data_IF_017600400759
#
_entry.id   IF_017600400759
#
_cell.length_a   1.000
_cell.length_b   1.000
_cell.length_c   1.000
_cell.angle_alpha   90.00
_cell.angle_beta   90.00
_cell.angle_gamma   90.00
#
_symmetry.space_group_name_H-M   'P 1'
#
loop_
_entity.id
_entity.type
_entity.pdbx_description
1 polymer ?
#
# COMPACT_ATOMS: atom_id res chain seq x y z
N UNK A 1 -25.82 -2.31 18.36
CA UNK A 1 -25.12 -2.65 18.91
C UNK A 1 -24.39 -4.27 18.30
N UNK A 2 -24.81 -5.32 18.01
CA UNK A 2 -24.47 -6.48 17.97
C UNK A 2 -23.56 -6.80 16.04
N UNK A 3 -23.90 -5.38 15.32
CA UNK A 3 -23.00 -5.60 14.13
C UNK A 3 -21.75 -5.03 14.15
N UNK A 4 -21.33 -4.50 15.00
CA UNK A 4 -20.18 -3.34 15.26
C UNK A 4 -18.99 -4.52 15.65
N UNK A 5 -18.92 -5.48 16.63
CA UNK A 5 -18.77 -6.37 17.01
C UNK A 5 -17.99 -7.17 15.81
N UNK A 6 -19.29 -7.79 15.14
CA UNK A 6 -18.75 -8.35 13.55
C UNK A 6 -18.16 -7.94 12.72
N UNK A 7 -18.33 -6.37 12.69
CA UNK A 7 -17.76 -5.43 11.76
C UNK A 7 -16.05 -5.31 12.35
N UNK A 8 -16.09 -5.04 13.66
CA UNK A 8 -14.32 -5.14 13.59
C UNK A 8 -13.81 -6.64 13.84
N UNK A 9 -14.36 -7.50 14.20
CA UNK A 9 -14.21 -8.87 13.72
C UNK A 9 -13.24 -8.88 12.24
N UNK A 10 -14.31 -8.32 11.67
CA UNK A 10 -14.08 -8.75 9.87
C UNK A 10 -12.99 -8.01 9.76
N UNK A 11 -12.49 -6.66 10.47
CA UNK A 11 -11.32 -5.93 10.31
C UNK A 11 -10.12 -6.25 10.69
N UNK A 12 -10.45 -6.87 12.11
CA UNK A 12 -8.66 -8.03 12.43
C UNK A 12 -8.75 -9.20 11.55
N UNK A 13 -9.50 -9.49 10.78
CA UNK A 13 -9.66 -10.85 9.96
C UNK A 13 -8.44 -10.17 9.11
N UNK A 14 -9.05 -9.15 8.58
CA UNK A 14 -9.02 -8.69 7.29
C UNK A 14 -7.42 -8.19 7.34
N UNK A 15 -6.80 -7.40 8.71
CA UNK A 15 -5.69 -6.98 9.21
C UNK A 15 -4.50 -8.36 9.23
N UNK A 16 -5.46 -9.37 9.51
CA UNK A 16 -4.26 -10.75 10.03
C UNK A 16 -3.88 -11.00 8.28
N UNK A 17 -4.75 -11.38 7.58
CA UNK A 17 -4.57 -11.63 6.33
C UNK A 17 -3.73 -10.41 5.67
N UNK A 18 -3.97 -9.32 5.22
CA UNK A 18 -3.43 -7.75 4.89
C UNK A 18 -1.64 -7.98 5.52
N UNK A 19 -1.47 -7.92 6.77
CA UNK A 19 -0.15 -7.17 7.46
C UNK A 19 0.39 -8.51 8.66
N UNK A 20 -0.23 -9.61 8.30
CA UNK A 20 -0.13 -10.27 9.51
C UNK A 20 0.10 -9.96 11.24
N UNK A 21 -1.26 -9.35 11.40
CA UNK A 21 -1.08 -8.78 12.94
C UNK A 21 -2.41 -9.57 13.31
N UNK A 22 -2.46 -9.91 14.51
CA UNK A 22 -3.50 -10.52 15.30
C UNK A 22 -3.74 -9.74 16.42
N UNK A 23 -4.63 -8.79 15.97
CA UNK A 23 -5.23 -7.96 16.83
C UNK A 23 -7.10 -8.85 16.89
N UNK A 24 -7.22 -8.57 18.80
CA UNK A 24 -8.55 -8.69 18.73
C UNK A 24 -9.92 -7.33 18.89
N UNK A 25 -10.94 -7.82 18.33
CA UNK A 25 -12.01 -6.73 18.68
C UNK A 25 -12.14 -5.98 20.15
N UNK A 26 -11.75 -6.73 21.32
CA UNK A 26 -11.51 -5.80 22.60
C UNK A 26 -10.31 -4.78 22.23
N UNK A 27 -9.34 -5.34 22.00
CA UNK A 27 -8.49 -3.79 20.91
C UNK A 27 -9.06 -2.60 21.31
N UNK A 28 -9.62 -3.07 20.09
CA UNK A 28 -10.47 -1.92 19.46
C UNK A 28 -11.82 -1.38 20.59
N UNK A 29 -11.98 -1.82 21.11
CA UNK A 29 -13.09 -1.26 22.53
C UNK A 29 -12.75 -0.62 23.50
N UNK A 30 -11.37 -1.40 23.87
CA UNK A 30 -10.70 -0.63 25.16
C UNK A 30 -9.93 0.69 24.48
N UNK A 31 -9.72 0.88 23.72
CA UNK A 31 -8.77 1.95 22.67
C UNK A 31 -9.65 3.23 22.52
N UNK A 32 -11.03 2.72 21.80
CA UNK A 32 -12.52 3.92 22.18
C UNK A 32 -12.59 4.45 23.35
N UNK A 33 -12.08 3.99 24.81
CA UNK A 33 -12.43 4.41 25.87
C UNK A 33 -11.17 5.12 26.61
N UNK A 34 -9.79 5.10 25.87
CA UNK A 34 -8.26 5.16 26.52
C UNK A 34 -8.12 4.89 27.54
N UNK A 35 -8.94 3.07 27.39
CA UNK A 35 -8.64 2.11 28.71
C UNK A 35 -6.79 1.62 28.46
N UNK A 36 -6.00 2.20 29.48
CA UNK A 36 -4.76 1.78 29.78
C UNK A 36 -4.32 0.44 29.76
N UNK A 37 -5.23 -0.58 29.18
CA UNK A 37 -4.59 -1.66 29.52
C UNK A 37 -3.34 -2.16 28.98
N UNK A 38 -1.95 -2.45 29.54
CA UNK A 38 -0.95 -2.41 28.46
C UNK A 38 -0.89 -3.13 27.23
N UNK A 39 -1.44 -4.39 27.15
CA UNK A 39 -1.55 -5.02 25.96
C UNK A 39 -2.61 -4.60 24.80
N UNK A 40 -3.59 -3.52 25.35
CA UNK A 40 -3.98 -3.04 24.25
C UNK A 40 -3.17 -1.46 23.11
N UNK A 41 -2.33 -0.68 24.13
CA UNK A 41 -1.73 -0.01 23.99
C UNK A 41 -0.55 -0.65 22.68
N UNK A 42 0.03 -1.56 23.49
CA UNK A 42 0.70 -2.30 22.86
C UNK A 42 0.85 -2.97 21.34
N UNK A 43 -0.44 -2.97 20.90
CA UNK A 43 -1.13 -4.12 19.96
C UNK A 43 -1.27 -3.08 18.76
N UNK A 44 -1.82 -1.87 19.04
CA UNK A 44 -2.58 -0.69 18.54
C UNK A 44 -0.52 -0.12 17.97
N UNK A 45 0.08 0.32 18.67
CA UNK A 45 2.24 0.40 18.33
C UNK A 45 2.10 -0.12 17.37
N UNK A 46 1.98 -2.06 17.29
CA UNK A 46 2.25 -3.08 16.41
C UNK A 46 1.75 -2.74 14.96
N UNK A 47 0.64 -2.76 15.22
CA UNK A 47 -0.74 -2.53 14.31
C UNK A 47 -0.23 -1.63 13.30
N UNK A 48 0.15 -0.30 13.67
CA UNK A 48 0.76 1.17 13.05
C UNK A 48 2.05 0.74 12.15
N UNK A 49 3.12 0.13 13.30
CA UNK A 49 4.16 0.20 12.66
C UNK A 49 4.36 -0.66 11.82
N UNK A 50 3.69 -2.40 11.76
CA UNK A 50 3.52 -2.40 10.43
C UNK A 50 2.96 -1.92 9.04
N UNK A 51 1.67 -1.53 9.06
CA UNK A 51 1.22 -0.90 7.73
C UNK A 51 2.36 0.45 7.65
N UNK A 52 2.64 1.30 8.51
CA UNK A 52 3.70 2.16 7.75
C UNK A 52 4.76 1.12 7.65
N UNK A 53 5.22 0.57 8.15
CA UNK A 53 6.48 -0.06 7.21
C UNK A 53 5.92 -0.60 5.79
N UNK A 54 5.11 -0.94 5.77
CA UNK A 54 4.47 -1.63 4.13
C UNK A 54 4.52 -0.38 3.38
N UNK A 55 4.27 1.12 3.80
CA UNK A 55 4.08 2.25 3.55
C UNK A 55 5.73 2.76 2.93
N UNK A 56 6.52 2.53 3.48
CA UNK A 56 7.89 3.01 4.02
C UNK A 56 9.11 1.63 4.01
N UNK A 57 8.80 0.96 3.38
CA UNK A 57 9.39 -0.08 3.44
C UNK A 57 11.37 -0.32 3.29
N UNK A 58 11.75 1.34 3.03
CA UNK A 58 13.21 1.29 2.99
C UNK A 58 13.62 2.51 4.25
N UNK A 59 12.31 2.64 5.11
CA UNK A 59 12.74 3.30 6.37
C UNK A 59 13.10 2.78 7.15
N UNK A 60 14.38 2.57 8.13
CA UNK A 60 14.70 1.75 9.05
C UNK A 60 15.08 2.47 10.22
N UNK A 61 13.87 2.26 11.35
CA UNK A 61 14.66 2.70 12.88
C UNK A 61 14.24 1.82 13.79
N UNK A 62 15.23 1.85 14.87
CA UNK A 62 15.05 0.40 15.76
C UNK A 62 13.78 0.66 16.82
N UNK A 63 13.05 1.78 17.04
CA UNK A 63 12.18 2.27 18.14
C UNK A 63 10.63 2.38 17.04
N UNK A 64 10.25 1.80 17.53
CA UNK A 64 8.85 1.66 16.71
C UNK A 64 8.15 2.47 17.15
N UNK A 65 8.39 3.52 18.29
CA UNK A 65 7.21 4.56 18.65
C UNK A 65 8.00 5.39 17.49
N UNK A 66 9.08 6.12 17.29
CA UNK A 66 9.77 7.19 16.33
C UNK A 66 9.30 6.65 15.12
N UNK A 67 9.70 5.40 14.95
CA UNK A 67 9.01 4.93 13.60
C UNK A 67 7.58 5.10 13.14
N UNK A 68 6.79 5.01 13.56
CA UNK A 68 5.48 5.11 13.33
C UNK A 68 4.85 6.77 13.62
N UNK A 69 5.55 7.84 14.36
CA UNK A 69 5.77 8.90 14.57
C UNK A 69 5.95 9.28 13.56
N UNK A 70 7.55 8.84 12.87
CA UNK A 70 7.78 9.75 11.33
C UNK A 70 7.00 9.32 10.81
N UNK A 71 6.71 8.23 10.74
CA UNK A 71 5.96 7.76 9.56
C UNK A 71 4.23 8.54 9.14
N UNK A 72 3.95 8.74 10.39
CA UNK A 72 2.59 9.65 10.35
C UNK A 72 2.91 11.39 9.56
N UNK A 73 3.91 11.55 10.51
CA UNK A 73 4.29 12.92 9.58
C UNK A 73 4.20 12.75 8.34
N UNK A 74 5.32 11.75 8.10
CA UNK A 74 5.35 11.95 6.48
C UNK A 74 3.92 11.60 5.57
N UNK A 75 3.35 10.72 6.31
CA UNK A 75 1.49 10.87 5.67
C UNK A 75 1.32 12.15 5.59
N UNK A 76 1.36 12.89 6.37
CA UNK A 76 1.25 14.39 6.76
C UNK A 76 -0.21 14.40 8.21
N UNK A 77 -0.39 13.57 8.90
CA UNK A 77 -1.25 13.40 10.15
C UNK A 77 -1.16 14.41 10.73
N UNK A 78 -2.06 15.37 11.14
CA UNK A 78 -1.75 16.67 11.57
C UNK A 78 -2.27 16.76 13.33
N UNK A 79 -2.71 15.51 13.76
CA UNK A 79 -2.98 15.47 15.52
C UNK A 79 -1.83 15.27 16.20
N UNK A 80 -1.24 16.31 16.72
CA UNK A 80 -0.43 16.85 17.67
C UNK A 80 -0.06 15.46 18.30
N UNK A 81 -1.37 15.52 19.38
CA UNK A 81 -1.35 14.93 20.75
C UNK A 81 -0.97 13.28 20.64
N UNK A 82 -1.11 12.83 19.06
CA UNK A 82 0.25 11.27 19.10
C UNK A 82 1.60 11.96 19.21
N UNK A 83 2.17 12.62 18.63
CA UNK A 83 3.26 13.00 18.45
C UNK A 83 3.71 13.29 20.17
N UNK A 84 2.83 14.05 21.16
CA UNK A 84 3.12 13.60 22.54
C UNK A 84 2.97 12.37 23.27
N UNK A 85 2.61 11.48 22.40
CA UNK A 85 2.52 10.04 23.47
C UNK A 85 4.00 9.82 23.78
N UNK A 86 4.03 8.92 25.07
CA UNK A 86 5.46 8.39 25.73
C UNK A 86 6.04 7.40 24.71
N UNK A 87 7.51 7.36 24.77
CA UNK A 87 7.88 6.39 24.30
C UNK A 87 7.61 4.76 25.01
N UNK A 88 7.19 4.92 26.14
CA UNK A 88 7.12 3.67 27.03
C UNK A 88 5.46 2.82 26.75
N UNK A 89 5.08 3.21 25.62
CA UNK A 89 3.69 2.97 25.25
C UNK A 89 2.74 3.00 26.60
N UNK A 90 2.78 3.37 27.64
CA UNK A 90 1.95 2.89 28.52
C UNK A 90 0.39 3.86 28.87
N UNK A 91 0.37 5.11 27.49
CA UNK A 91 -1.06 5.63 27.81
C UNK A 91 -1.23 5.98 25.66
N UNK A 92 -2.13 6.17 25.41
CA UNK A 92 -2.79 7.01 24.25
C UNK A 92 -3.22 5.77 23.05
N UNK A 93 -4.38 5.19 23.70
CA UNK A 93 -4.75 3.98 22.91
C UNK A 93 -5.64 4.54 22.12
N UNK A 94 -6.34 5.69 22.42
CA UNK A 94 -7.38 6.46 21.28
C UNK A 94 -6.69 7.22 20.25
N UNK A 95 -5.89 8.09 20.76
CA UNK A 95 -4.99 8.51 19.54
C UNK A 95 -4.95 7.71 18.59
N UNK A 96 -4.16 6.86 18.95
CA UNK A 96 -3.63 5.65 18.04
C UNK A 96 -4.50 5.15 17.23
N UNK A 97 -5.95 4.65 17.92
CA UNK A 97 -7.05 4.47 17.37
C UNK A 97 -7.78 5.59 16.22
N UNK A 98 -7.07 7.08 16.64
CA UNK A 98 -7.95 7.84 15.50
C UNK A 98 -6.83 7.93 14.57
N UNK A 99 -5.61 7.72 14.55
CA UNK A 99 -4.49 7.31 13.55
C UNK A 99 -4.75 6.76 12.38
N UNK A 100 -4.98 5.74 13.01
CA UNK A 100 -5.21 4.11 12.17
C UNK A 100 -6.59 4.15 11.04
N UNK A 101 -7.76 5.22 12.08
CA UNK A 101 -9.14 5.51 11.54
C UNK A 101 -8.66 6.02 9.92
N UNK A 102 -7.27 7.11 10.31
CA UNK A 102 -7.12 8.06 9.28
C UNK A 102 -6.64 7.50 8.40
N UNK A 103 -5.38 6.77 8.46
CA UNK A 103 -4.92 6.08 7.61
C UNK A 103 -5.61 5.18 7.14
N UNK A 104 -6.66 4.53 7.31
CA UNK A 104 -7.10 3.69 6.45
C UNK A 104 -8.43 4.74 5.81
N UNK A 105 -8.77 5.69 5.94
CA UNK A 105 -9.66 6.99 5.31
C UNK A 105 -8.98 7.15 4.07
N UNK A 106 -7.61 7.62 4.60
CA UNK A 106 -6.85 8.70 3.52
C UNK A 106 -6.03 7.77 2.45
N UNK A 107 -5.45 6.49 2.45
CA UNK A 107 -4.48 5.94 2.10
C UNK A 107 -4.88 4.16 1.49
N UNK A 108 -6.40 4.11 1.55
CA UNK A 108 -6.48 2.73 0.99
C UNK A 108 -5.53 1.47 1.29
N UNK A 109 -5.14 1.32 2.40
CA UNK A 109 -3.80 0.41 2.90
C UNK A 109 -4.59 -0.87 2.58
N UNK A 110 -5.78 -0.99 3.37
CA UNK A 110 -6.13 -2.34 2.79
C UNK A 110 -6.29 -3.03 1.33
N UNK A 111 -6.74 -1.77 0.46
CA UNK A 111 -6.81 -2.28 -1.16
C UNK A 111 -5.24 -2.29 -1.60
N UNK A 112 -4.67 -1.41 -1.57
CA UNK A 112 -2.82 -1.45 -1.32
C UNK A 112 -2.48 -2.78 -1.14
N UNK A 113 -3.02 -3.49 0.08
CA UNK A 113 -2.07 -4.65 0.64
C UNK A 113 -2.55 -5.73 -0.37
N UNK A 114 -3.77 -5.97 -0.19
CA UNK A 114 -4.61 -6.91 -1.13
C UNK A 114 -4.04 -6.96 -2.40
N UNK A 115 -3.96 -5.97 -3.12
CA UNK A 115 -3.41 -5.58 -4.42
C UNK A 115 -1.81 -6.15 -4.83
N UNK A 116 -0.91 -5.76 -3.83
CA UNK A 116 0.21 -6.03 -3.55
C UNK A 116 0.69 -7.85 -2.95
N UNK A 117 -0.46 -8.04 -2.27
CA UNK A 117 -0.58 -9.50 -1.74
C UNK A 117 -0.99 -10.81 -3.51
N UNK A 118 -1.85 -10.01 -4.24
CA UNK A 118 -2.31 -10.52 -5.31
C UNK A 118 -1.37 -10.60 -6.61
N UNK A 119 -0.90 -9.92 -6.38
CA UNK A 119 0.57 -9.26 -7.26
C UNK A 119 1.29 -10.73 -7.42
N UNK A 120 1.86 -10.97 -6.33
CA UNK A 120 2.94 -11.79 -6.08
C UNK A 120 2.09 -13.18 -5.44
N UNK A 121 0.68 -13.63 -5.78
CA UNK A 121 0.04 -14.50 -5.65
C UNK A 121 0.52 -15.68 -6.72
N UNK A 122 0.72 -16.53 -6.76
CA UNK A 122 0.07 -17.64 -7.87
C UNK A 122 -1.07 -17.36 -8.85
N UNK A 123 -2.33 -16.56 -8.54
CA UNK A 123 -3.29 -16.54 -9.43
C UNK A 123 -2.60 -15.48 -10.41
N UNK A 124 -1.58 -14.43 -9.55
CA UNK A 124 -1.43 -13.52 -11.30
C UNK A 124 -0.14 -13.83 -11.46
N UNK A 125 0.83 -14.44 -11.08
CA UNK A 125 2.06 -14.99 -11.62
C UNK A 125 2.28 -16.08 -12.42
N UNK A 126 2.91 -15.40 -13.70
CA UNK A 126 2.88 -16.65 -15.05
C UNK A 126 3.74 -17.67 -14.45
N UNK A 127 5.04 -17.58 -14.03
CA UNK A 127 5.75 -18.68 -13.21
C UNK A 127 6.00 -18.41 -12.05
N UNK A 128 6.47 -20.05 -11.34
CA UNK A 128 6.52 -19.98 -10.03
C UNK A 128 7.23 -19.22 -9.08
N UNK A 129 7.40 -18.77 -8.17
CA UNK A 129 8.47 -17.72 -7.03
C UNK A 129 9.36 -19.43 -6.83
N UNK A 130 9.77 -20.03 -7.66
CA UNK A 130 11.38 -20.51 -7.17
C UNK A 130 12.15 -19.64 -6.77
N UNK A 131 12.21 -19.54 -5.34
CA UNK A 131 13.10 -18.75 -4.34
C UNK A 131 13.78 -18.14 -4.92
N UNK A 132 13.39 -16.87 -4.98
CA UNK A 132 14.77 -15.78 -5.18
C UNK A 132 15.64 -16.08 -3.70
N UNK A 133 15.91 -17.32 -3.13
CA UNK A 133 17.90 -17.00 -2.56
C UNK A 133 18.66 -15.86 -3.25
N UNK A 134 18.12 -14.60 -3.04
CA UNK A 134 19.66 -13.56 -3.57
C UNK A 134 20.84 -14.93 -3.05
N UNK A 135 21.24 -15.44 -4.16
CA UNK A 135 22.71 -15.73 -3.97
C UNK A 135 23.23 -14.67 -3.67
N UNK A 136 23.91 -14.51 -2.80
CA UNK A 136 24.93 -13.71 -2.22
C UNK A 136 25.85 -13.19 -3.41
N UNK A 137 25.00 -11.91 -3.50
CA UNK A 137 25.68 -11.56 -4.87
C UNK A 137 27.07 -10.96 -4.49
N UNK A 138 28.16 -11.58 -5.38
CA UNK A 138 29.60 -11.65 -4.88
C UNK A 138 29.78 -9.86 -4.38
N UNK A 139 30.30 -9.74 -3.21
CA UNK A 139 30.64 -7.74 -3.21
C UNK A 139 31.69 -7.92 -4.10
N UNK A 140 31.43 -7.02 -4.95
CA UNK A 140 31.99 -6.37 -5.88
C UNK A 140 33.31 -5.74 -5.13
N UNK A 141 34.30 -6.53 -4.94
CA UNK A 141 35.86 -5.95 -4.78
C UNK A 141 36.24 -4.16 -5.60
N UNK A 142 35.74 -3.44 -5.17
CA UNK A 142 35.98 -2.03 -4.89
C UNK A 142 37.65 -1.76 -4.77
N UNK A 143 38.42 -2.48 -6.29
CA UNK A 143 39.70 -2.35 -6.34
C UNK A 143 39.98 -0.48 -5.84
N UNK A 144 41.08 -0.92 -4.69
CA UNK A 144 41.48 0.28 -3.95
C UNK A 144 42.71 0.89 -5.09
N UNK A 145 42.60 2.30 -5.23
CA UNK A 145 43.56 2.88 -5.71
C UNK A 145 44.65 2.42 -7.14
N UNK A 146 44.23 2.41 -8.17
CA UNK A 146 45.74 2.83 -8.97
C UNK A 146 45.32 4.42 -9.42
N UNK A 147 46.20 4.80 -10.54
CA UNK A 147 45.96 6.16 -11.09
C UNK A 147 44.72 6.54 -11.78
N UNK A 148 44.36 7.95 -11.88
CA UNK A 148 43.27 7.95 -12.57
C UNK A 148 42.56 7.28 -13.69
N UNK A 149 43.63 6.88 -14.86
CA UNK A 149 43.51 6.13 -15.84
C UNK A 149 43.16 4.63 -15.41
N UNK A 150 43.63 4.28 -14.37
CA UNK A 150 43.35 3.02 -14.03
C UNK A 150 41.55 2.82 -13.16
N UNK A 151 41.60 3.85 -12.58
CA UNK A 151 39.86 4.11 -12.05
C UNK A 151 38.87 4.07 -13.42
N UNK A 152 39.53 5.14 -13.98
CA UNK A 152 38.83 5.06 -15.73
C UNK A 152 38.79 4.02 -16.57
N UNK A 153 39.75 2.99 -16.73
CA UNK A 153 39.72 2.02 -17.21
C UNK A 153 38.24 1.06 -16.36
N UNK A 154 38.87 0.80 -15.06
CA UNK A 154 38.06 0.25 -14.04
C UNK A 154 36.42 0.21 -14.28
N UNK A 155 35.99 1.37 -14.45
CA UNK A 155 34.25 2.21 -14.79
C UNK A 155 34.37 1.79 -15.68
N UNK A 156 35.07 1.93 -17.18
CA UNK A 156 34.53 1.44 -18.30
C UNK A 156 34.42 0.28 -18.52
N UNK A 157 35.13 -0.83 -17.77
CA UNK A 157 34.86 -2.04 -17.65
C UNK A 157 33.86 -2.55 -16.76
N UNK A 158 33.11 -1.89 -15.58
CA UNK A 158 32.11 -2.22 -15.29
C UNK A 158 31.12 -1.85 -16.03
N UNK A 159 31.09 -1.18 -16.42
CA UNK A 159 29.94 -0.35 -17.53
C UNK A 159 29.86 -1.27 -18.35
N UNK A 160 31.26 -1.91 -19.28
CA UNK A 160 30.81 -3.06 -20.27
C UNK A 160 30.10 -3.99 -19.60
N UNK A 161 30.78 -4.83 -18.31
CA UNK A 161 30.05 -6.06 -17.99
C UNK A 161 28.55 -5.85 -17.58
N UNK A 162 28.15 -4.25 -17.07
CA UNK A 162 26.68 -3.98 -16.91
C UNK A 162 26.08 -4.16 -17.67
N UNK A 163 26.58 -3.36 -19.10
CA UNK A 163 25.65 -3.50 -20.09
C UNK A 163 25.61 -5.12 -20.96
N UNK A 164 26.69 -5.49 -21.17
CA UNK A 164 26.72 -6.97 -21.13
C UNK A 164 25.64 -7.99 -20.27
N UNK A 165 25.41 -7.49 -19.00
CA UNK A 165 24.68 -8.28 -17.97
C UNK A 165 23.20 -7.86 -18.13
N UNK A 166 22.91 -6.06 -18.72
CA UNK A 166 21.53 -6.34 -19.22
C UNK A 166 20.91 -6.53 -20.14
N UNK A 167 21.97 -6.72 -21.39
CA UNK A 167 21.54 -7.43 -22.51
C UNK A 167 21.50 -8.46 -22.68
N UNK A 168 22.16 -9.54 -21.90
CA UNK A 168 21.77 -11.05 -21.52
C UNK A 168 20.24 -11.21 -20.25
N UNK A 169 20.12 -10.02 -19.93
CA UNK A 169 18.97 -10.35 -18.83
C UNK A 169 17.80 -10.26 -19.74
N UNK A 170 17.70 -9.26 -20.98
CA UNK A 170 17.01 -9.10 -21.81
C UNK A 170 16.31 -9.84 -23.15
N UNK A 171 17.75 -10.84 -23.44
CA UNK A 171 17.98 -11.84 -24.18
C UNK A 171 17.09 -12.97 -23.02
N UNK A 172 17.53 -13.33 -22.21
CA UNK A 172 16.62 -14.46 -20.79
C UNK A 172 15.25 -14.34 -21.34
N UNK A 173 14.63 -12.80 -20.84
CA UNK A 173 13.47 -12.45 -20.75
C UNK A 173 12.60 -12.73 -21.95
N UNK A 174 13.07 -12.15 -23.30
CA UNK A 174 12.53 -12.60 -24.53
C UNK A 174 12.45 -14.17 -24.58
N UNK A 175 13.74 -14.74 -24.25
CA UNK A 175 13.68 -16.29 -24.21
C UNK A 175 11.39 -16.58 -23.72
N UNK A 176 11.68 -16.18 -22.52
CA UNK A 176 10.90 -16.28 -21.49
C UNK A 176 9.50 -16.34 -21.56
N UNK A 177 9.62 -14.60 -22.24
CA UNK A 177 8.47 -14.53 -23.61
C UNK A 177 7.94 -15.17 -24.26
N UNK A 178 8.72 -15.81 -25.46
CA UNK A 178 8.63 -16.57 -26.48
C UNK A 178 8.09 -18.15 -25.92
N UNK A 179 8.39 -18.54 -24.68
CA UNK A 179 8.41 -20.15 -24.64
C UNK A 179 7.04 -20.06 -23.63
N UNK A 180 6.35 -18.77 -23.12
CA UNK A 180 5.58 -18.52 -22.13
C UNK A 180 4.01 -18.45 -23.38
N UNK A 181 4.52 -17.91 -24.51
CA UNK A 181 3.36 -17.61 -25.85
C UNK A 181 3.03 -18.99 -26.13
N UNK A 182 4.42 -19.99 -26.03
CA UNK A 182 4.01 -21.08 -27.02
C UNK A 182 2.73 -22.26 -25.67
N UNK A 183 3.02 -22.16 -24.28
CA UNK A 183 2.52 -22.58 -23.46
C UNK A 183 0.73 -21.95 -23.34
N UNK A 184 0.46 -21.02 -23.75
CA UNK A 184 -0.79 -20.21 -23.72
C UNK A 184 -1.57 -20.85 -25.24
N UNK A 185 -0.56 -20.43 -26.48
CA UNK A 185 -1.16 -20.98 -27.64
C UNK A 185 -1.53 -22.53 -27.23
N UNK A 186 -0.26 -23.69 -27.02
CA UNK A 186 -1.06 -25.01 -26.76
C UNK A 186 -2.11 -25.44 -25.35
N UNK A 187 -2.74 -24.13 -24.73
CA UNK A 187 -3.39 -24.96 -23.62
C UNK A 187 -4.74 -23.73 -24.15
N UNK A 188 -4.70 -23.01 -24.87
CA UNK A 188 -5.93 -22.07 -25.06
C UNK A 188 -7.36 -22.64 -24.95
N UNK A 189 -8.02 -22.76 -24.21
CA UNK A 189 -9.69 -22.96 -23.86
C UNK A 189 -9.78 -23.98 -23.69
N UNK A 190 -8.63 -24.32 -22.54
CA UNK A 190 -8.13 -25.49 -21.77
C UNK A 190 -8.84 -25.60 -20.27
N UNK A 191 -9.98 -26.47 -20.48
CA UNK A 191 -10.72 -26.44 -18.85
C UNK A 191 -11.55 -25.51 -18.84
N UNK A 192 -11.83 -24.82 -19.39
CA UNK A 192 -12.75 -23.62 -19.06
C UNK A 192 -12.28 -22.83 -19.14
N UNK A 193 -10.97 -22.56 -18.76
CA UNK A 193 -10.36 -21.15 -18.73
C UNK A 193 -9.58 -20.80 -19.84
N UNK A 194 -9.25 -18.88 -20.16
CA UNK A 194 -9.21 -19.01 -21.44
C UNK A 194 -7.38 -19.40 -21.91
N UNK A 195 -6.93 -19.73 -20.97
CA UNK A 195 -4.93 -20.43 -21.45
C UNK A 195 -5.24 -21.04 -19.83
N UNK A 196 -4.04 -21.95 -19.89
CA UNK A 196 -3.25 -21.97 -18.76
C UNK A 196 -1.93 -21.73 -18.12
N UNK A 197 -1.83 -20.92 -17.26
CA UNK A 197 -0.48 -20.19 -16.78
C UNK A 197 0.56 -21.05 -16.99
N UNK A 198 2.26 -20.94 -16.75
CA UNK A 198 3.08 -22.07 -17.39
C UNK A 198 3.07 -22.28 -16.09
N UNK A 199 2.93 -21.84 -14.70
CA UNK A 199 2.66 -22.82 -13.30
C UNK A 199 1.83 -23.96 -13.15
N UNK A 200 0.66 -23.11 -13.88
CA UNK A 200 -0.32 -24.27 -13.99
C UNK A 200 -0.13 -25.30 -14.71
N UNK A 201 0.38 -25.57 -15.50
CA UNK A 201 0.40 -26.27 -16.80
C UNK A 201 2.01 -27.39 -15.94
N UNK A 202 2.80 -26.81 -15.13
CA UNK A 202 3.57 -27.76 -14.45
C UNK A 202 2.36 -28.49 -13.36
N UNK A 203 1.35 -28.07 -13.00
CA UNK A 203 1.01 -28.89 -11.50
C UNK A 203 -0.06 -29.89 -12.25
N UNK A 204 -0.21 -29.47 -13.73
CA UNK A 204 -0.71 -30.95 -14.45
C UNK A 204 0.32 -32.10 -14.69
N UNK A 205 1.27 -31.40 -14.92
CA UNK A 205 2.61 -32.89 -15.11
C UNK A 205 3.08 -33.00 -13.71
N UNK A 206 2.56 -32.44 -12.29
CA UNK A 206 3.63 -32.71 -11.39
C UNK A 206 2.29 -32.57 -10.38
N UNK A 207 1.40 -33.53 -9.67
CA UNK A 207 0.24 -33.17 -9.15
C UNK A 207 0.69 -33.17 -7.41
N UNK A 208 1.99 -33.61 -7.49
CA UNK A 208 2.26 -33.39 -6.11
C UNK A 208 2.80 -31.98 -5.44
N UNK A 209 2.97 -30.67 -6.09
CA UNK A 209 2.73 -29.76 -5.87
C UNK A 209 1.13 -29.01 -5.67
N UNK A 210 0.23 -29.88 -6.22
CA UNK A 210 -1.14 -28.99 -6.34
C UNK A 210 -1.48 -28.88 -4.66
N UNK A 211 -0.82 -29.43 -3.51
CA UNK A 211 -1.52 -29.46 -2.57
C UNK A 211 -0.90 -28.30 -1.87
N UNK A 212 0.30 -27.63 -1.90
CA UNK A 212 0.87 -26.14 -2.02
C UNK A 212 0.26 -25.07 -2.78
N UNK A 213 0.03 -25.19 -3.67
CA UNK A 213 -0.08 -24.52 -4.58
C UNK A 213 -1.80 -24.12 -3.89
N UNK A 214 -3.00 -24.97 -3.45
CA UNK A 214 -4.18 -24.96 -3.66
C UNK A 214 -4.13 -24.05 -1.76
N UNK A 215 -2.79 -24.42 -1.22
CA UNK A 215 -3.05 -23.72 0.47
C UNK A 215 -2.16 -22.44 -0.29
N UNK A 216 -2.06 -21.71 -0.89
CA UNK A 216 -1.15 -20.64 -1.29
C UNK A 216 -2.62 -19.84 -1.54
N UNK A 217 -3.14 -20.29 -2.29
CA UNK A 217 -4.28 -19.92 -3.19
C UNK A 217 -5.52 -19.67 -2.17
N UNK A 218 -6.10 -21.05 -1.63
CA UNK A 218 -7.01 -20.40 -0.47
C UNK A 218 -6.81 -19.77 0.45
N UNK A 219 -5.75 -19.19 0.85
CA UNK A 219 -5.04 -18.00 2.02
C UNK A 219 -5.51 -16.43 0.81
N UNK A 220 -5.61 -17.08 -0.40
CA UNK A 220 -5.33 -15.43 -1.08
C UNK A 220 -7.22 -15.12 -1.17
N UNK A 221 -7.81 -16.68 -1.09
CA UNK A 221 -9.08 -16.54 -1.38
C UNK A 221 -9.35 -15.62 -0.11
N UNK A 222 -9.53 -16.03 0.79
CA UNK A 222 -9.70 -16.18 2.11
C UNK A 222 -9.66 -14.71 2.11
N UNK A 223 -8.54 -13.64 1.80
CA UNK A 223 -7.71 -12.23 1.80
C UNK A 223 -9.12 -11.67 0.78
N UNK A 224 -9.08 -11.74 -0.21
CA UNK A 224 -10.28 -11.39 -1.06
C UNK A 224 -11.54 -11.46 -0.59
N UNK A 225 -12.35 -12.85 0.05
CA UNK A 225 -13.17 -12.71 0.13
C UNK A 225 -13.77 -11.67 1.54
N UNK A 226 -12.63 -11.83 2.15
CA UNK A 226 -13.23 -10.47 3.48
C UNK A 226 -12.79 -9.37 2.88
N UNK A 227 -11.99 -9.27 2.52
CA UNK A 227 -12.20 -7.76 1.63
C UNK A 227 -13.25 -7.00 1.04
N UNK A 228 -14.08 -8.03 0.38
CA UNK A 228 -15.44 -8.33 0.03
C UNK A 228 -16.16 -7.98 0.92
N UNK A 229 -16.19 -8.29 1.36
CA UNK A 229 -17.28 -8.63 2.96
C UNK A 229 -16.89 -7.11 3.29
N UNK A 230 -15.87 -6.81 3.65
CA UNK A 230 -15.32 -5.29 4.50
C UNK A 230 -15.58 -4.16 3.43
N UNK A 231 -15.72 -4.24 2.54
CA UNK A 231 -16.27 -3.13 1.57
C UNK A 231 -17.83 -3.18 1.55
N UNK A 232 -18.40 -4.17 1.98
CA UNK A 232 -20.04 -4.16 2.00
C UNK A 232 -20.41 -3.70 3.16
N UNK A 233 -19.82 -3.54 4.47
CA UNK A 233 -20.08 -3.04 5.97
C UNK A 233 -18.68 -2.53 6.35
N UNK A 234 -18.01 -1.94 5.71
CA UNK A 234 -17.20 -0.61 6.23
C UNK A 234 -17.85 0.73 6.31
N UNK A 235 -19.25 1.15 6.13
CA UNK A 235 -19.71 2.16 7.03
C UNK A 235 -20.17 2.02 7.87
N UNK A 236 -20.69 0.57 8.64
CA UNK A 236 -20.99 0.47 10.11
C UNK A 236 -19.62 1.02 10.91
N UNK A 237 -18.58 0.58 10.42
CA UNK A 237 -17.14 0.56 10.88
C UNK A 237 -16.40 2.02 10.67
N UNK A 238 -17.07 3.48 10.09
CA UNK A 238 -17.28 4.73 9.91
C UNK A 238 -17.95 5.42 10.76
N UNK A 239 -19.16 4.64 10.87
CA UNK A 239 -20.47 5.53 12.16
C UNK A 239 -19.71 4.99 13.47
N UNK A 240 -19.20 3.87 14.07
CA UNK A 240 -18.95 3.99 15.14
C UNK A 240 -17.49 4.45 15.39
N UNK A 241 -16.46 4.93 14.52
CA UNK A 241 -15.48 5.99 14.22
C UNK A 241 -15.86 7.22 14.57
N UNK A 242 -16.79 7.53 14.29
CA UNK A 242 -17.96 8.63 14.62
C UNK A 242 -17.91 9.27 16.30
N UNK A 243 -18.63 8.03 16.76
CA UNK A 243 -18.59 7.73 17.81
C UNK A 243 -17.37 7.79 18.91
N UNK A 244 -15.89 7.43 18.54
CA UNK A 244 -15.28 7.79 18.84
C UNK A 244 -14.74 9.46 18.89
N UNK A 245 -14.80 9.78 17.78
CA UNK A 245 -14.12 11.65 17.25
C UNK A 245 -15.53 12.34 18.54
N UNK A 246 -16.36 11.99 18.73
CA UNK A 246 -17.47 12.55 19.80
C UNK A 246 -17.01 11.97 21.23
N UNK A 247 -16.87 11.18 21.14
CA UNK A 247 -16.42 10.55 22.68
C UNK A 247 -15.04 11.18 23.20
N UNK A 248 -14.22 11.28 21.66
CA UNK A 248 -12.91 12.77 22.45
C UNK A 248 -13.29 14.21 22.72
N UNK A 249 -13.50 14.61 21.65
CA UNK A 249 -14.79 15.83 21.58
C UNK A 249 -15.65 15.99 23.53
N UNK A 250 -16.37 15.19 23.70
CA UNK A 250 -17.08 15.08 24.81
C UNK A 250 -16.09 14.66 26.19
N UNK A 251 -14.69 14.31 26.38
CA UNK A 251 -13.53 14.31 26.94
C UNK A 251 -12.87 16.09 27.18
N UNK A 252 -13.54 16.30 26.67
CA UNK A 252 -12.80 18.60 26.28
C UNK A 252 -11.33 18.16 25.65
N UNK A 253 -10.60 18.51 25.00
CA UNK A 253 -9.58 19.28 24.74
C UNK A 253 -8.35 19.06 26.00
N UNK A 254 -8.34 18.01 26.49
CA UNK A 254 -6.76 17.93 27.95
C UNK A 254 -6.04 17.82 27.24
N UNK A 255 -5.81 18.62 26.06
CA UNK A 255 -4.01 18.75 25.73
C UNK A 255 -3.72 20.44 26.69
N UNK A 256 -3.03 19.84 27.58
CA UNK A 256 -2.34 20.76 28.43
C UNK A 256 -1.28 21.76 27.76
N UNK A 257 -1.18 21.78 26.63
CA UNK A 257 -0.62 22.61 25.31
C UNK A 257 -1.24 23.58 25.15
N UNK A 258 -0.87 24.87 25.71
CA UNK A 258 -0.74 26.34 24.61
C UNK A 258 -0.76 26.23 23.16
N UNK A 259 -2.12 27.03 22.50
CA UNK A 259 -2.18 27.18 21.54
C UNK A 259 -1.12 28.01 21.00
N UNK A 260 0.19 28.63 21.55
CA UNK A 260 1.65 28.63 21.20
C UNK A 260 2.26 27.51 21.01
N UNK A 261 2.17 26.24 21.89
CA UNK A 261 2.91 25.24 21.98
C UNK A 261 2.66 24.33 21.02
N UNK A 262 1.08 24.41 20.73
CA UNK A 262 0.48 23.56 19.58
C UNK A 262 0.78 24.29 17.63
N UNK A 263 0.99 25.37 18.04
CA UNK A 263 1.72 26.10 16.58
C UNK A 263 3.12 25.61 16.93
N UNK A 264 3.74 25.79 17.40
CA UNK A 264 5.15 25.27 17.12
C UNK A 264 5.35 24.06 16.83
N UNK A 265 4.78 23.32 17.43
CA UNK A 265 4.96 21.57 17.29
C UNK A 265 4.33 21.54 15.80
N UNK A 266 3.23 22.11 15.11
CA UNK A 266 2.94 22.05 14.03
C UNK A 266 4.38 22.88 13.20
N UNK A 267 4.74 23.62 13.75
CA UNK A 267 6.30 23.83 12.62
C UNK A 267 7.24 23.05 12.50
N UNK A 268 7.21 22.47 13.66
CA UNK A 268 8.64 21.25 13.51
C UNK A 268 7.86 20.06 13.49
N UNK A 269 6.83 19.64 13.32
CA UNK A 269 6.19 18.65 11.92
C UNK A 269 6.44 18.81 10.35
N UNK A 270 5.82 20.04 10.43
CA UNK A 270 6.01 20.34 8.89
C UNK A 270 7.45 20.85 8.63
N UNK A 271 8.29 21.19 8.79
CA UNK A 271 9.87 21.00 9.15
C UNK A 271 10.29 19.62 8.99
N UNK A 272 10.45 18.82 9.88
CA UNK A 272 10.37 17.52 9.86
C UNK A 272 10.04 16.53 8.52
N UNK A 273 8.93 17.20 8.29
CA UNK A 273 8.03 16.20 6.80
C UNK A 273 9.04 16.87 5.44
N UNK A 274 8.98 17.96 5.34
CA UNK A 274 9.82 19.04 4.08
C UNK A 274 11.65 18.74 4.14
N UNK A 275 12.40 18.09 5.32
CA UNK A 275 13.08 17.35 5.65
C UNK A 275 13.39 16.13 5.16
N UNK A 276 12.64 15.77 5.60
CA UNK A 276 12.56 13.96 4.88
C UNK A 276 12.03 13.83 3.60
N UNK A 277 11.38 15.06 3.06
CA UNK A 277 10.62 14.61 1.40
C UNK A 277 11.96 14.95 1.00
N UNK A 278 13.00 16.06 1.45
CA UNK A 278 14.74 16.07 0.46
C UNK A 278 15.03 14.84 0.65
N UNK A 279 15.48 14.28 2.23
CA UNK A 279 15.84 13.14 2.08
C UNK A 279 15.20 11.70 0.66
N UNK A 280 14.15 11.19 0.76
CA UNK A 280 13.53 10.75 0.12
C UNK A 280 13.69 11.15 -1.79
N UNK A 281 13.55 12.30 -2.02
CA UNK A 281 13.87 12.29 -3.33
C UNK A 281 15.41 11.91 -3.66
N UNK A 282 16.07 12.42 -2.76
CA UNK A 282 17.64 12.01 -2.88
C UNK A 282 17.64 10.35 -3.17
N UNK A 283 17.22 9.98 -2.60
CA UNK A 283 17.21 8.33 -2.55
C UNK A 283 16.67 7.46 -3.72
N UNK A 284 15.48 8.48 -4.11
CA UNK A 284 14.56 7.91 -4.96
C UNK A 284 15.49 7.99 -6.36
N UNK A 285 16.09 9.23 -6.58
CA UNK A 285 17.21 9.87 -7.77
C UNK A 285 18.41 8.22 -8.00
N UNK A 286 18.65 7.88 -6.67
CA UNK A 286 19.46 6.53 -6.92
C UNK A 286 18.74 5.07 -7.07
N UNK A 287 17.57 5.15 -6.74
CA UNK A 287 16.80 3.88 -7.12
C UNK A 287 15.75 4.07 -8.44
N UNK A 288 16.37 4.31 -9.05
CA UNK A 288 15.45 4.50 -10.45
C UNK A 288 15.54 2.63 -10.96
N UNK A 289 14.97 1.74 -10.30
CA UNK A 289 14.84 0.25 -10.51
C UNK A 289 13.33 -0.45 -10.79
N UNK A 290 12.08 0.96 -10.77
CA UNK A 290 10.64 0.18 -11.14
C UNK A 290 10.73 -0.23 -12.29
N UNK A 291 11.28 0.04 -13.29
CA UNK A 291 11.32 -0.54 -14.61
C UNK A 291 11.78 -2.19 -14.37
N UNK A 292 12.60 -2.59 -13.54
CA UNK A 292 12.53 -4.43 -13.74
C UNK A 292 11.00 -5.02 -12.83
N UNK A 293 10.01 -4.02 -12.34
CA UNK A 293 8.70 -4.64 -12.02
C UNK A 293 8.03 -4.89 -13.62
N UNK A 294 7.93 -4.15 -14.09
CA UNK A 294 7.54 -4.09 -15.64
C UNK A 294 7.92 -5.69 -16.39
N UNK A 295 8.75 -6.22 -15.85
CA UNK A 295 9.35 -7.59 -16.62
C UNK A 295 8.26 -8.61 -16.06
N UNK A 296 7.59 -8.58 -15.23
CA UNK A 296 6.87 -10.00 -14.67
C UNK A 296 5.70 -9.16 -14.86
N UNK A 297 5.84 -9.92 -16.27
CA UNK A 297 4.30 -11.30 -16.90
C UNK A 297 3.44 -10.12 -16.89
N UNK A 298 2.93 -10.40 -18.48
CA UNK A 298 1.43 -9.67 -19.22
C UNK A 298 0.77 -10.19 -18.33
N UNK A 299 -0.45 -9.54 -17.39
CA UNK A 299 -1.52 -9.61 -17.35
C UNK A 299 -2.28 -10.93 -18.23
N UNK A 300 -2.94 -11.87 -17.77
CA UNK A 300 -3.70 -13.08 -17.70
C UNK A 300 -4.60 -12.38 -19.06
N UNK A 301 -5.16 -11.19 -18.74
CA UNK A 301 -6.12 -10.15 -19.48
C UNK A 301 -5.71 -9.89 -21.07
N UNK A 302 -4.43 -9.77 -21.38
CA UNK A 302 -3.97 -9.55 -22.58
C UNK A 302 -3.82 -10.39 -23.68
N UNK A 303 -3.99 -11.61 -23.61
CA UNK A 303 -4.05 -12.33 -24.83
C UNK A 303 -5.22 -13.03 -24.96
N UNK A 304 -6.60 -12.29 -24.75
CA UNK A 304 -7.36 -12.58 -25.35
C UNK A 304 -6.83 -11.77 -26.88
N UNK A 305 -6.37 -12.21 -28.47
CA UNK A 305 -6.53 -12.07 -29.64
C UNK A 305 -7.81 -12.80 -29.73
N UNK A 306 -8.53 -12.40 -30.09
CA UNK A 306 -9.47 -12.59 -31.52
C UNK A 306 -9.85 -13.76 -31.80
N UNK A 307 -11.30 -14.35 -31.50
CA UNK A 307 -12.20 -14.70 -32.24
C UNK A 307 -13.69 -14.58 -32.03
N UNK A 308 -14.28 -13.44 -32.83
CA UNK A 308 -15.80 -13.44 -32.67
C UNK A 308 -16.77 -14.14 -31.36
N UNK A 309 -17.05 -13.06 -30.35
CA UNK A 309 -18.17 -12.49 -30.09
C UNK A 309 -18.63 -11.52 -30.02
N UNK A 310 -19.14 -11.08 -30.84
CA UNK A 310 -19.80 -9.83 -31.15
C UNK A 310 -20.49 -9.36 -30.18
N UNK A 311 -21.10 -10.27 -29.23
CA UNK A 311 -21.68 -10.07 -27.31
C UNK A 311 -21.21 -9.32 -26.77
N UNK A 312 -19.39 -9.91 -26.79
CA UNK A 312 -18.17 -9.13 -25.69
C UNK A 312 -17.70 -8.18 -25.73
N UNK A 313 -17.85 -7.88 -27.64
CA UNK A 313 -17.47 -6.63 -28.08
C UNK A 313 -18.32 -5.30 -27.54
N UNK A 314 -19.69 -5.98 -27.72
CA UNK A 314 -20.38 -4.95 -27.45
C UNK A 314 -21.18 -4.68 -25.92
N UNK A 315 -21.13 -5.64 -25.29
CA UNK A 315 -20.88 -5.27 -23.88
C UNK A 315 -19.58 -4.49 -23.31
N UNK A 316 -18.34 -4.80 -23.15
CA UNK A 316 -17.32 -3.99 -23.31
C UNK A 316 -17.27 -3.14 -23.75
N UNK A 317 -18.10 -2.14 -25.09
CA UNK A 317 -18.40 -1.11 -25.67
C UNK A 317 -19.28 -0.66 -25.12
N UNK A 318 -20.54 -1.17 -24.58
CA UNK A 318 -21.39 -0.47 -23.68
C UNK A 318 -21.12 -0.47 -22.24
N UNK A 319 -20.08 -1.16 -21.78
CA UNK A 319 -19.76 -0.41 -20.82
C UNK A 319 -18.41 0.38 -20.98
N UNK A 320 -17.87 0.01 -21.50
CA UNK A 320 -16.68 1.24 -21.45
C UNK A 320 -18.02 2.94 -21.86
N UNK A 321 -18.74 2.98 -22.75
CA UNK A 321 -19.45 3.77 -23.09
C UNK A 321 -20.31 4.63 -21.33
N UNK A 322 -20.65 3.65 -20.83
CA UNK A 322 -21.27 3.81 -19.16
C UNK A 322 -20.14 4.50 -18.54
N UNK A 323 -19.16 3.90 -18.26
CA UNK A 323 -17.81 4.23 -17.56
C UNK A 323 -16.99 5.64 -18.03
N UNK A 324 -17.31 6.02 -19.21
CA UNK A 324 -17.06 7.12 -20.27
C UNK A 324 -18.38 8.09 -19.70
N UNK A 325 -19.07 7.91 -19.54
CA UNK A 325 -20.64 8.67 -18.73
C UNK A 325 -20.38 9.18 -17.43
N UNK A 326 -20.28 8.04 -16.63
CA UNK A 326 -20.02 7.80 -15.48
C UNK A 326 -19.01 8.90 -14.85
N UNK A 327 -17.60 8.54 -15.96
CA UNK A 327 -16.11 9.36 -15.33
C UNK A 327 -16.85 11.06 -15.91
N UNK A 328 -17.63 11.63 -17.03
CA UNK A 328 -17.75 12.51 -17.63
C UNK A 328 -18.87 13.35 -16.03
N UNK A 329 -19.61 12.18 -15.64
CA UNK A 329 -20.70 13.28 -14.90
C UNK A 329 -19.88 13.34 -13.15
N UNK A 330 -18.82 12.50 -13.37
CA UNK A 330 -18.19 13.07 -11.68
C UNK A 330 -17.31 13.95 -12.27
N UNK A 331 -16.30 14.24 -13.18
CA UNK A 331 -15.74 15.10 -13.48
C UNK A 331 -16.72 16.49 -13.18
N UNK A 332 -17.65 16.55 -13.96
CA UNK A 332 -18.66 17.86 -13.75
C UNK A 332 -19.22 17.47 -12.52
N UNK A 333 -19.62 17.23 -11.91
CA UNK A 333 -19.91 17.09 -10.03
C UNK A 333 -18.74 17.51 -9.75
N UNK A 334 -17.25 17.16 -9.91
CA UNK A 334 -16.37 17.58 -9.04
C UNK A 334 -16.14 19.08 -9.57
N UNK A 335 -16.64 19.53 -10.66
CA UNK A 335 -16.38 21.11 -11.21
C UNK A 335 -17.32 21.88 -10.13
N UNK A 336 -18.66 21.35 -10.12
CA UNK A 336 -19.79 21.79 -9.33
C UNK A 336 -19.39 21.70 -7.74
N UNK A 337 -18.90 20.93 -7.25
CA UNK A 337 -18.72 21.06 -5.84
C UNK A 337 -17.33 21.81 -5.60
N UNK A 338 -16.30 22.32 -6.52
CA UNK A 338 -15.30 22.87 -6.49
C UNK A 338 -15.85 24.26 -6.43
N UNK A 339 -16.63 24.88 -7.67
CA UNK A 339 -17.20 25.52 -7.32
C UNK A 339 -18.14 26.42 -6.38
N UNK A 340 -18.71 25.52 -6.00
CA UNK A 340 -19.97 25.66 -4.12
C UNK A 340 -18.31 25.71 -3.45
N UNK A 341 -17.37 24.83 -3.15
CA UNK A 341 -16.65 25.64 -1.97
C UNK A 341 -15.79 26.77 -2.03
N UNK A 342 -15.89 27.21 -3.51
CA UNK A 342 -14.92 28.65 -4.07
C UNK A 342 -16.15 29.46 -3.34
N UNK A 343 -17.61 29.22 -3.67
CA UNK A 343 -18.28 30.25 -3.05
C UNK A 343 -18.93 30.18 -1.69
N UNK A 344 -18.52 29.21 -1.29
CA UNK A 344 -18.92 29.23 0.21
C UNK A 344 -17.34 29.88 0.75
N UNK A 345 -15.84 30.02 0.10
CA UNK A 345 -15.03 30.49 0.86
C UNK A 345 -15.15 31.47 0.57
N UNK A 346 -15.46 32.37 -0.52
CA UNK A 346 -15.73 33.80 -0.99
C UNK A 346 -17.01 34.38 0.43
N UNK A 347 -17.75 34.11 0.41
CA UNK A 347 -18.65 34.00 1.82
C UNK A 347 -17.84 33.89 3.25
N UNK A 348 -16.92 33.66 2.89
CA UNK A 348 -16.31 33.69 4.84
C UNK A 348 -15.06 34.95 4.58
N UNK A 349 -14.89 35.40 3.46
CA UNK A 349 -14.13 36.46 2.73
C UNK A 349 -14.86 37.58 3.85
N UNK A 350 -15.82 37.53 4.48
CA UNK A 350 -16.12 39.32 5.57
C UNK A 350 -15.33 38.72 6.77
N UNK A 351 -14.27 38.35 6.66
CA UNK A 351 -13.41 38.93 7.67
C UNK A 351 -11.65 38.68 7.75
N UNK A 352 -11.27 40.39 7.03
CA UNK A 352 -9.28 40.19 7.17
C UNK A 352 -8.78 40.18 5.86
N UNK A 353 -9.03 40.99 5.45
CA UNK A 353 -7.75 41.67 4.92
C UNK A 353 -6.26 40.92 5.50
N UNK A 354 -5.26 40.43 5.08
CA UNK A 354 -4.29 41.02 4.95
C UNK A 354 -2.68 40.00 4.69
N UNK A 355 -2.63 40.43 3.23
CA UNK A 355 -1.92 40.22 2.65
C UNK A 355 -1.18 41.75 1.85
N UNK A 356 0.05 42.37 2.42
CA UNK A 356 0.72 43.13 1.69
C UNK A 356 1.38 42.25 0.55
N UNK A 357 0.95 43.10 -1.09
CA UNK A 357 1.47 42.99 -2.32
C UNK A 357 2.98 43.57 -2.27
N UNK A 358 3.85 42.45 -2.44
CA UNK A 358 5.06 42.60 -3.41
C UNK A 358 6.05 41.46 -3.24
#
# INVERSE_FOLDING_TARGET
MSDIKSVISLLCKHLKFSFNVNIRPEHFRLAKFDKTEESAVVQMWELLYKICSEEFPKLVEDDVVNFVKMSLAMMGYKNIEVYCLPADMSHGSQELLLAFGWILATKNVLEHSVDKSLRHSPLNMEFNNVNQAFVNSPTLQIHKSGSLESSLNSVLWFAGRIRQNINAISELAQARISVATKVHEGTTNVSGLPHLSVSETLLIRNPKLLTDYLSQVSEKYLLIETHKLWGKKCHIFWEWMESVIAEKESKGDLSNLSVDEKRTMFLVVDNLKNKLKCLLTKYENITCNEELQSLQGVPRCLLQSKETNVEMAHLIDDVGKQLEQLKDDLEQKEIEITVQLHDFARKMDHTVVLFPQD
#
